data_IF_957277186824
#
_entry.id   IF_957277186824
#
_cell.length_a   1.000
_cell.length_b   1.000
_cell.length_c   1.000
_cell.angle_alpha   90.00
_cell.angle_beta   90.00
_cell.angle_gamma   90.00
#
_symmetry.space_group_name_H-M   'P 1'
#
loop_
_entity.id
_entity.type
_entity.pdbx_description
1 polymer ?
#
# COMPACT_ATOMS: atom_id res chain seq x y z
N UNK A 1 23.27 -17.16 -38.00
CA UNK A 1 21.52 -16.48 -37.97
C UNK A 1 20.79 -17.53 -36.79
N UNK A 2 20.89 -18.79 -36.13
CA UNK A 2 19.91 -18.79 -35.25
C UNK A 2 20.37 -18.49 -33.71
N UNK A 3 21.34 -18.24 -33.82
CA UNK A 3 22.04 -17.67 -32.14
C UNK A 3 21.63 -16.49 -31.56
N UNK A 4 21.84 -15.36 -32.63
CA UNK A 4 20.67 -14.62 -32.79
C UNK A 4 19.55 -14.42 -32.21
N UNK A 5 18.63 -14.87 -33.13
CA UNK A 5 17.37 -15.34 -32.99
C UNK A 5 16.89 -15.16 -31.52
N UNK A 6 17.73 -16.25 -30.83
CA UNK A 6 17.61 -17.30 -29.66
C UNK A 6 17.94 -16.40 -28.57
N UNK A 7 18.93 -15.56 -28.95
CA UNK A 7 18.99 -14.17 -27.91
C UNK A 7 18.01 -13.35 -27.24
N UNK A 8 17.15 -13.05 -28.81
CA UNK A 8 16.01 -12.21 -28.96
C UNK A 8 14.73 -13.15 -27.75
N UNK A 9 14.58 -14.16 -28.48
CA UNK A 9 13.56 -14.76 -27.77
C UNK A 9 13.79 -15.34 -26.27
N UNK A 10 14.45 -15.10 -25.83
CA UNK A 10 15.09 -15.33 -24.48
C UNK A 10 14.85 -13.96 -23.57
N UNK A 11 15.44 -12.82 -24.24
CA UNK A 11 14.86 -11.28 -23.34
C UNK A 11 13.84 -11.34 -23.60
N UNK A 12 12.81 -11.85 -24.58
CA UNK A 12 11.89 -11.47 -24.58
C UNK A 12 11.10 -12.08 -23.13
N UNK A 13 10.97 -13.34 -23.04
CA UNK A 13 10.65 -14.07 -21.82
C UNK A 13 11.05 -13.60 -20.69
N UNK A 14 12.58 -13.01 -20.52
CA UNK A 14 12.81 -12.32 -19.15
C UNK A 14 12.05 -11.04 -19.17
N UNK A 15 11.83 -10.20 -20.00
CA UNK A 15 10.98 -8.96 -19.86
C UNK A 15 9.34 -9.43 -19.45
N UNK A 16 8.93 -9.78 -19.96
CA UNK A 16 7.45 -10.59 -19.70
C UNK A 16 7.63 -11.19 -17.98
N UNK A 17 7.94 -11.56 -17.99
CA UNK A 17 8.17 -12.32 -16.30
C UNK A 17 8.71 -11.12 -15.91
N UNK A 18 9.69 -10.28 -15.99
CA UNK A 18 10.23 -9.47 -15.07
C UNK A 18 9.37 -7.94 -15.11
N UNK A 19 8.87 -8.14 -15.97
CA UNK A 19 7.10 -7.10 -15.57
C UNK A 19 6.59 -7.35 -15.09
N UNK A 20 5.71 -8.86 -14.72
CA UNK A 20 4.87 -9.27 -14.09
C UNK A 20 5.51 -8.63 -12.94
N UNK A 21 6.54 -8.91 -11.96
CA UNK A 21 7.30 -9.04 -10.50
C UNK A 21 7.42 -7.14 -10.75
N UNK A 22 7.41 -6.56 -11.78
CA UNK A 22 7.85 -4.98 -11.54
C UNK A 22 6.49 -4.30 -11.25
N UNK A 23 5.17 -4.70 -11.19
CA UNK A 23 4.19 -4.17 -10.57
C UNK A 23 4.24 -3.96 -9.27
N UNK A 24 4.61 -3.01 -8.75
CA UNK A 24 4.27 -3.06 -7.19
C UNK A 24 2.51 -3.10 -7.11
N UNK A 25 2.06 -3.49 -5.81
CA UNK A 25 1.04 -3.78 -5.50
C UNK A 25 0.51 -1.65 -5.39
N UNK A 26 -0.05 -1.00 -5.92
CA UNK A 26 -0.69 0.23 -6.07
C UNK A 26 -0.73 0.48 -4.11
N UNK A 27 0.14 1.71 -4.26
CA UNK A 27 0.30 2.75 -2.76
C UNK A 27 -1.18 3.11 -2.69
N UNK A 28 -2.04 2.11 -2.21
CA UNK A 28 -3.36 2.33 -2.04
C UNK A 28 -4.16 2.79 -0.87
N UNK A 29 -2.96 2.40 0.08
CA UNK A 29 -2.93 3.10 1.88
C UNK A 29 -3.29 4.18 1.88
N UNK A 30 -1.74 4.76 1.62
CA UNK A 30 -1.37 6.70 1.34
C UNK A 30 -2.35 7.10 1.06
N UNK A 31 -3.03 6.43 -0.21
CA UNK A 31 -3.77 7.46 -1.25
C UNK A 31 -5.60 6.98 -1.18
N UNK A 32 -5.59 6.23 -0.11
CA UNK A 32 -6.81 6.30 0.08
C UNK A 32 -7.09 6.76 1.73
N UNK A 33 -8.73 7.07 1.95
CA UNK A 33 -9.20 7.70 3.45
C UNK A 33 -8.77 6.88 4.72
N UNK A 34 -7.76 7.52 5.34
CA UNK A 34 -7.04 6.54 6.70
C UNK A 34 -8.02 6.78 7.35
N UNK A 35 -7.49 6.04 8.70
CA UNK A 35 -8.76 5.73 9.89
C UNK A 35 -7.60 5.35 11.06
N UNK A 36 -8.48 5.82 12.36
CA UNK A 36 -7.90 5.59 13.26
C UNK A 36 -9.03 4.24 14.13
N UNK A 37 -8.07 3.48 15.23
CA UNK A 37 -8.92 3.11 15.88
C UNK A 37 -9.32 3.62 17.48
N UNK A 38 -10.56 4.27 17.68
CA UNK A 38 -10.56 4.81 18.88
C UNK A 38 -11.25 4.02 20.10
N UNK A 39 -10.87 2.59 20.05
CA UNK A 39 -11.53 1.76 21.17
C UNK A 39 -12.79 1.46 20.97
N UNK A 40 -13.88 2.09 20.18
CA UNK A 40 -15.18 1.77 20.21
C UNK A 40 -15.42 1.79 18.17
N UNK A 41 -14.34 2.23 17.28
CA UNK A 41 -14.73 1.92 15.76
C UNK A 41 -13.34 2.73 15.19
N UNK A 42 -13.54 2.48 13.62
CA UNK A 42 -12.74 3.68 12.77
C UNK A 42 -13.03 4.66 13.03
N UNK A 43 -12.21 5.86 13.23
CA UNK A 43 -12.63 7.08 12.65
C UNK A 43 -11.83 7.89 11.05
N UNK A 44 -12.63 7.93 10.57
CA UNK A 44 -11.73 8.86 9.19
C UNK A 44 -10.62 10.21 9.83
N UNK A 45 -9.55 9.85 9.20
CA UNK A 45 -8.68 11.07 9.67
C UNK A 45 -8.50 11.52 8.45
N UNK A 46 -8.26 12.89 8.59
CA UNK A 46 -7.75 14.09 7.50
C UNK A 46 -6.39 13.20 6.44
N UNK A 47 -5.40 14.23 5.71
CA UNK A 47 -4.21 13.95 5.28
C UNK A 47 -2.73 13.59 6.03
N UNK A 48 -2.31 12.46 5.66
CA UNK A 48 -1.11 12.35 6.35
C UNK A 48 0.18 13.22 5.79
N UNK A 49 0.28 14.02 7.19
CA UNK A 49 1.64 15.26 7.01
C UNK A 49 1.10 16.54 6.82
N UNK A 50 -0.51 16.41 6.96
CA UNK A 50 -1.11 18.32 7.09
C UNK A 50 -1.94 17.88 8.05
N UNK A 51 -2.76 16.42 8.57
CA UNK A 51 -3.69 17.10 9.33
C UNK A 51 -3.31 16.03 10.86
N UNK A 52 -2.27 15.05 10.48
CA UNK A 52 -1.56 13.99 11.10
C UNK A 52 -0.24 13.76 11.01
N UNK A 53 -0.02 13.20 11.97
CA UNK A 53 1.48 12.63 11.51
C UNK A 53 1.59 10.97 12.50
N UNK A 54 3.04 10.20 12.12
CA UNK A 54 2.71 8.92 12.49
C UNK A 54 4.32 9.15 13.14
N UNK A 55 4.32 8.72 14.70
CA UNK A 55 5.82 8.95 15.66
C UNK A 55 5.79 7.62 15.40
N UNK A 56 7.26 7.07 14.94
CA UNK A 56 7.89 5.66 14.76
C UNK A 56 7.97 4.95 16.16
N UNK A 57 6.88 3.92 16.39
CA UNK A 57 6.78 3.05 17.92
C UNK A 57 6.41 1.89 17.45
N UNK A 58 5.66 0.97 18.38
CA UNK A 58 5.73 -0.55 17.94
C UNK A 58 4.00 -0.11 18.21
N UNK A 59 3.20 -0.16 16.86
CA UNK A 59 1.92 -0.05 16.77
C UNK A 59 1.61 0.05 15.17
N UNK A 60 0.37 0.01 15.19
CA UNK A 60 -0.46 0.74 14.06
C UNK A 60 -1.47 2.38 14.48
N UNK A 61 -0.23 2.69 13.26
CA UNK A 61 -0.68 4.61 13.90
C UNK A 61 -2.11 4.33 12.87
N UNK A 62 -2.45 4.13 12.12
CA UNK A 62 -3.81 4.32 11.15
C UNK A 62 -3.90 3.19 10.05
N UNK A 63 -5.30 2.86 9.69
CA UNK A 63 -5.65 2.13 9.10
C UNK A 63 -6.52 2.56 7.81
N UNK A 64 -6.47 1.48 6.67
CA UNK A 64 -7.38 1.83 5.65
C UNK A 64 -8.03 0.62 5.19
N UNK A 65 -9.34 1.25 4.09
CA UNK A 65 -9.88 -0.37 3.56
C UNK A 65 -9.66 -0.40 2.54
N UNK A 66 -9.39 -2.12 2.36
CA UNK A 66 -9.13 -2.10 0.77
C UNK A 66 -9.97 -2.81 0.08
N UNK A 67 -10.76 -3.36 0.56
CA UNK A 67 -12.37 -3.92 -0.38
C UNK A 67 -13.79 -2.85 0.34
N UNK A 68 -13.76 -1.64 -0.61
CA UNK A 68 -14.99 -1.07 -0.70
C UNK A 68 -16.64 -2.10 -0.44
N UNK A 69 -16.30 -3.34 -1.06
CA UNK A 69 -17.55 -4.22 -0.65
C UNK A 69 -17.45 -4.76 0.70
N UNK A 70 -16.25 -4.86 1.20
CA UNK A 70 -16.10 -5.91 2.70
C UNK A 70 -16.05 -4.55 3.46
N UNK A 71 -17.09 -4.12 4.12
CA UNK A 71 -17.37 -2.77 5.04
C UNK A 71 -16.29 -2.61 6.22
N UNK A 72 -16.45 -3.74 6.73
CA UNK A 72 -15.83 -4.18 7.91
C UNK A 72 -14.58 -4.85 8.10
N UNK A 73 -13.89 -4.64 7.37
CA UNK A 73 -12.38 -5.16 6.80
C UNK A 73 -11.39 -3.92 6.41
N UNK A 74 -10.62 -3.54 7.79
CA UNK A 74 -9.45 -2.71 8.03
C UNK A 74 -8.47 -2.89 8.25
N UNK A 75 -7.15 -2.70 7.22
CA UNK A 75 -5.81 -3.03 7.31
C UNK A 75 -4.82 -2.01 7.64
N UNK A 76 -3.86 -2.37 8.06
CA UNK A 76 -2.95 -1.34 8.68
C UNK A 76 -2.57 -0.74 7.48
N UNK A 77 -2.04 0.81 7.46
CA UNK A 77 -1.21 1.55 6.45
C UNK A 77 -0.14 2.01 7.42
N UNK A 78 -0.18 2.71 8.00
CA UNK A 78 0.83 3.42 8.78
C UNK A 78 1.24 2.50 10.36
N UNK A 79 2.14 2.55 10.46
CA UNK A 79 2.88 1.86 11.48
C UNK A 79 3.14 3.01 12.80
N UNK A 80 3.16 3.14 14.22
CA UNK A 80 3.69 3.75 15.31
C UNK A 80 2.03 4.30 15.78
N UNK A 81 2.44 5.40 16.00
CA UNK A 81 1.60 6.36 17.28
C UNK A 81 0.78 7.60 16.53
N UNK A 82 -0.65 7.70 16.27
CA UNK A 82 -1.26 8.67 15.57
C UNK A 82 -0.74 10.33 16.32
N UNK A 83 -0.33 11.30 15.82
CA UNK A 83 -0.27 12.20 16.60
C UNK A 83 -1.49 13.40 15.59
N UNK A 84 -2.61 13.98 15.75
CA UNK A 84 -2.65 15.17 15.14
C UNK A 84 -2.13 16.24 15.15
N UNK A 85 -1.72 17.15 14.21
CA UNK A 85 -1.41 18.52 14.16
C UNK A 85 -2.52 19.60 13.73
#
# INVERSE_FOLDING_TARGET
MNKIKLAFIAIAILAAVGGAFATKPCDTCENSQQYIYTGSGYVAVGLYGEDFDCYITAGVCTFWRPDPWQPNVYAPCHEGYYIPQ
#
